data_IF_989491780097
#
_entry.id   IF_989491780097
#
_cell.length_a   1.000
_cell.length_b   1.000
_cell.length_c   1.000
_cell.angle_alpha   90.00
_cell.angle_beta   90.00
_cell.angle_gamma   90.00
#
_symmetry.space_group_name_H-M   'P 1'
#
loop_
_entity.id
_entity.type
_entity.pdbx_description
1 polymer ?
#
# COMPACT_ATOMS: atom_id res chain seq x y z
N UNK A 1 -26.66 -16.51 22.13
CA UNK A 1 -25.91 -14.83 21.69
C UNK A 1 -25.18 -16.11 20.47
N UNK A 2 -25.49 -15.28 19.30
CA UNK A 2 -24.54 -15.53 18.09
C UNK A 2 -23.03 -15.61 18.33
N UNK A 3 -22.18 -15.83 17.72
CA UNK A 3 -20.49 -15.80 18.06
C UNK A 3 -20.35 -15.12 17.10
N UNK A 4 -19.75 -13.49 17.70
CA UNK A 4 -19.33 -12.70 16.42
C UNK A 4 -18.58 -13.22 15.43
N UNK A 5 -18.57 -11.99 14.62
CA UNK A 5 -17.65 -12.48 13.12
C UNK A 5 -16.51 -12.30 13.44
N UNK A 6 -15.44 -12.73 12.21
CA UNK A 6 -14.17 -12.20 12.42
C UNK A 6 -13.55 -11.14 11.12
N UNK A 7 -12.41 -10.47 11.95
CA UNK A 7 -12.11 -9.20 11.32
C UNK A 7 -10.72 -10.08 10.20
N UNK A 8 -10.84 -9.78 9.09
CA UNK A 8 -9.65 -10.41 8.66
C UNK A 8 -9.40 -9.22 7.11
N UNK A 9 -8.07 -9.03 7.61
CA UNK A 9 -7.36 -8.22 6.97
C UNK A 9 -6.56 -9.17 5.68
N UNK A 10 -6.91 -8.39 4.93
CA UNK A 10 -6.78 -9.31 3.25
C UNK A 10 -5.52 -8.12 2.42
N UNK A 11 -4.28 -9.12 2.24
CA UNK A 11 -3.56 -7.91 1.05
C UNK A 11 -3.82 -9.03 0.38
N UNK A 12 -3.91 -7.95 -0.97
CA UNK A 12 -4.60 -8.63 -2.18
C UNK A 12 -3.34 -8.50 -3.41
N UNK A 13 -2.42 -7.97 -2.62
CA UNK A 13 -1.47 -8.07 -4.55
C UNK A 13 -0.92 -6.42 -4.97
N UNK A 14 -0.40 -6.37 -5.25
CA UNK A 14 0.31 -5.03 -5.77
C UNK A 14 -0.53 -4.33 -6.98
N UNK A 15 -1.26 -5.01 -7.43
CA UNK A 15 -1.89 -4.64 -9.06
C UNK A 15 -2.70 -5.79 -9.79
N UNK A 16 -1.76 -6.67 -10.32
CA UNK A 16 -1.95 -8.16 -11.19
C UNK A 16 -2.44 -9.02 -10.15
N UNK A 17 -4.76 -9.14 -10.22
CA UNK A 17 -5.16 -10.32 -9.86
C UNK A 17 -4.80 -11.65 -9.19
N UNK A 18 -3.45 -12.03 -9.98
CA UNK A 18 -2.83 -13.20 -9.83
C UNK A 18 -2.17 -13.09 -9.00
N UNK A 19 -1.31 -12.16 -8.52
CA UNK A 19 -0.68 -12.08 -7.05
C UNK A 19 -1.69 -12.12 -5.98
N UNK A 20 -2.80 -12.23 -5.77
CA UNK A 20 -3.73 -12.83 -4.78
C UNK A 20 -3.42 -13.72 -4.15
N UNK A 21 -3.08 -14.45 -2.84
CA UNK A 21 -2.47 -15.03 -2.17
C UNK A 21 -3.66 -16.16 -2.14
N UNK A 22 -3.63 -17.64 -2.27
CA UNK A 22 -4.51 -18.57 -2.13
C UNK A 22 -5.27 -18.63 -1.14
N UNK A 23 -4.37 -18.42 0.14
CA UNK A 23 -5.33 -18.04 1.57
C UNK A 23 -6.48 -16.57 1.53
N UNK A 24 -6.05 -15.78 0.96
CA UNK A 24 -6.16 -14.48 0.85
C UNK A 24 -7.79 -14.20 -0.16
N UNK A 25 -7.55 -15.37 -1.02
CA UNK A 25 -8.84 -15.39 -2.18
C UNK A 25 -9.80 -16.33 -2.00
N UNK A 26 -9.57 -17.55 -0.96
CA UNK A 26 -10.27 -17.96 -0.38
C UNK A 26 -11.16 -17.46 0.67
N UNK A 27 -9.93 -16.47 1.96
CA UNK A 27 -10.96 -15.59 2.87
C UNK A 27 -11.79 -14.20 2.84
N UNK A 28 -11.53 -14.13 0.90
CA UNK A 28 -12.53 -13.07 0.59
C UNK A 28 -13.71 -13.69 -0.33
N UNK A 29 -13.77 -14.87 -0.80
CA UNK A 29 -14.59 -15.80 -0.99
C UNK A 29 -15.78 -16.33 -0.13
N UNK A 30 -14.94 -16.70 0.91
CA UNK A 30 -15.77 -17.04 2.33
C UNK A 30 -16.40 -15.88 2.85
N UNK A 31 -16.14 -14.61 2.88
CA UNK A 31 -16.31 -13.44 3.79
C UNK A 31 -18.05 -12.94 3.08
N UNK A 32 -18.96 -12.71 4.06
CA UNK A 32 -19.95 -12.30 3.44
C UNK A 32 -19.86 -10.71 3.59
N UNK A 33 -18.96 -9.77 3.88
CA UNK A 33 -18.92 -8.59 3.75
C UNK A 33 -17.76 -7.92 3.71
N UNK A 34 -17.09 -7.32 2.45
CA UNK A 34 -16.23 -6.36 1.61
C UNK A 34 -15.96 -5.21 2.09
N UNK A 35 -15.04 -4.99 3.18
CA UNK A 35 -15.20 -3.97 3.05
C UNK A 35 -13.53 -3.44 2.74
N UNK A 36 -13.47 -1.60 1.65
CA UNK A 36 -12.66 -1.11 1.26
C UNK A 36 -12.49 -0.01 1.03
N UNK A 37 -11.59 0.88 1.20
CA UNK A 37 -10.74 1.74 1.00
C UNK A 37 -10.66 2.88 0.12
N UNK A 38 -11.39 3.91 -0.21
CA UNK A 38 -11.42 4.37 -1.82
C UNK A 38 -11.53 6.08 -1.47
N UNK A 39 -11.24 6.46 -2.59
CA UNK A 39 -11.41 7.83 -2.44
C UNK A 39 -12.81 8.66 -3.40
N UNK A 40 -13.35 10.23 -2.52
CA UNK A 40 -14.33 9.96 -3.50
C UNK A 40 -14.62 10.11 -4.22
N UNK A 41 -15.65 9.47 -5.14
CA UNK A 41 -15.87 9.48 -7.06
C UNK A 41 -15.05 8.53 -7.59
N UNK A 42 -14.02 7.40 -6.81
CA UNK A 42 -12.91 6.83 -7.51
C UNK A 42 -13.57 5.07 -7.24
N UNK A 43 -13.01 4.57 -7.86
CA UNK A 43 -13.40 2.83 -7.66
C UNK A 43 -12.47 2.41 -6.62
N UNK A 44 -11.46 2.22 -6.18
CA UNK A 44 -10.40 2.36 -5.80
C UNK A 44 -9.43 1.30 -6.22
N UNK A 45 -8.03 1.54 -5.96
CA UNK A 45 -7.46 0.25 -7.03
C UNK A 45 -7.54 -1.05 -6.24
N UNK A 46 -7.47 -1.26 -4.72
CA UNK A 46 -7.48 -2.62 -4.16
C UNK A 46 -8.68 -3.47 -4.43
N UNK A 47 -9.80 -2.78 -4.81
CA UNK A 47 -11.03 -3.19 -5.07
C UNK A 47 -11.23 -3.55 -6.67
N UNK A 48 -10.22 -2.80 -7.51
CA UNK A 48 -10.45 -3.42 -8.92
C UNK A 48 -9.27 -4.80 -9.10
N UNK A 49 -8.39 -4.93 -8.03
CA UNK A 49 -7.66 -6.17 -7.97
C UNK A 49 -8.75 -7.27 -7.90
N UNK A 50 -9.47 -7.16 -7.20
CA UNK A 50 -10.61 -8.43 -6.46
C UNK A 50 -11.87 -8.50 -6.86
N UNK A 51 -11.98 -7.96 -8.05
CA UNK A 51 -13.62 -7.41 -8.93
C UNK A 51 -14.13 -8.85 -9.49
N UNK A 52 -13.04 -9.15 -10.16
CA UNK A 52 -13.08 -10.25 -10.67
C UNK A 52 -13.13 -11.90 -9.95
N UNK A 53 -12.80 -11.55 -8.88
CA UNK A 53 -13.05 -12.29 -8.03
C UNK A 53 -14.32 -12.72 -6.69
N UNK A 54 -14.97 -11.37 -6.47
CA UNK A 54 -16.42 -11.13 -5.63
C UNK A 54 -17.15 -12.56 -6.10
N UNK A 55 -18.53 -12.38 -5.14
CA UNK A 55 -19.30 -13.23 -5.44
C UNK A 55 -20.62 -12.12 -5.31
N UNK A 56 -21.67 -12.80 -5.91
CA UNK A 56 -22.59 -11.36 -5.70
C UNK A 56 -23.75 -11.65 -4.70
N UNK A 57 -23.38 -12.45 -3.58
CA UNK A 57 -23.97 -12.55 -2.30
C UNK A 57 -23.05 -11.63 -1.84
N UNK A 58 -22.14 -10.87 -1.85
CA UNK A 58 -21.11 -10.33 -0.89
C UNK A 58 -21.91 -9.00 -0.83
N UNK A 59 -21.86 -8.29 0.78
CA UNK A 59 -22.13 -7.08 0.90
C UNK A 59 -21.20 -6.05 0.65
N UNK A 60 -20.92 -4.96 -0.25
CA UNK A 60 -20.15 -4.54 -0.76
C UNK A 60 -19.85 -3.19 0.34
N UNK A 61 -18.79 -3.12 0.92
CA UNK A 61 -18.69 -1.64 2.25
C UNK A 61 -17.38 -0.62 1.48
N UNK A 62 -18.05 0.07 0.73
CA UNK A 62 -16.41 1.44 0.83
C UNK A 62 -16.53 2.19 1.60
N UNK A 63 -15.45 2.24 2.38
CA UNK A 63 -14.78 2.99 3.26
C UNK A 63 -13.97 4.32 2.32
N UNK A 64 -15.38 5.12 2.12
CA UNK A 64 -14.88 6.68 1.73
C UNK A 64 -13.82 7.42 2.47
N UNK A 65 -13.02 7.64 2.16
CA UNK A 65 -11.85 8.38 2.44
C UNK A 65 -12.80 9.74 2.45
N UNK A 66 -13.00 11.27 3.52
CA UNK A 66 -13.15 12.01 3.77
C UNK A 66 -12.34 13.25 3.16
N UNK A 67 -11.45 13.14 3.38
CA UNK A 67 -10.12 13.94 2.66
C UNK A 67 -8.76 13.12 2.04
N UNK A 68 -8.17 13.35 1.27
CA UNK A 68 -6.83 12.63 0.70
C UNK A 68 -5.90 13.69 0.59
N UNK A 69 -5.87 14.81 0.06
CA UNK A 69 -4.70 15.53 -0.28
C UNK A 69 -5.29 17.61 -0.36
N UNK A 70 -6.23 17.42 -0.09
CA UNK A 70 -6.86 18.76 -0.09
C UNK A 70 -6.52 19.80 1.33
N UNK A 71 -6.50 21.15 1.06
CA UNK A 71 -6.38 21.68 2.67
C UNK A 71 -7.77 21.63 2.91
N UNK A 72 -7.39 21.88 4.62
CA UNK A 72 -8.39 21.65 5.15
C UNK A 72 -8.73 23.30 6.04
N UNK A 73 -10.06 23.82 5.89
CA UNK A 73 -10.29 25.28 6.57
C UNK A 73 -9.65 24.98 7.84
N UNK A 74 -9.47 26.31 8.45
CA UNK A 74 -9.74 25.94 10.17
C UNK A 74 -10.98 26.44 10.43
N UNK A 75 -11.27 25.30 11.57
CA UNK A 75 -10.29 24.74 12.77
C UNK A 75 -9.70 23.53 11.94
N UNK A 76 -10.44 22.46 11.24
CA UNK A 76 -10.40 21.00 11.12
C UNK A 76 -8.70 20.96 10.64
N UNK A 77 -7.97 19.92 11.37
CA UNK A 77 -6.82 19.32 11.24
C UNK A 77 -6.63 18.08 9.88
N UNK A 78 -6.12 17.52 9.27
CA UNK A 78 -6.19 16.70 8.54
C UNK A 78 -5.76 15.10 9.57
N UNK A 79 -5.20 15.32 10.44
CA UNK A 79 -4.84 14.34 11.51
C UNK A 79 -6.67 13.63 12.16
N UNK A 80 -6.88 15.19 13.04
CA UNK A 80 -8.79 14.51 13.36
C UNK A 80 -9.72 14.02 12.24
N UNK A 81 -9.23 14.86 11.26
CA UNK A 81 -10.73 14.24 10.39
C UNK A 81 -10.38 12.66 9.84
N UNK A 82 -8.90 12.39 9.83
CA UNK A 82 -8.42 10.90 9.37
C UNK A 82 -8.79 10.36 10.44
N UNK A 83 -8.79 10.53 11.98
CA UNK A 83 -8.64 9.50 13.24
C UNK A 83 -10.32 9.50 13.19
N UNK A 84 -10.82 10.32 13.41
CA UNK A 84 -12.39 10.79 13.18
C UNK A 84 -13.07 9.55 12.12
N UNK A 85 -12.92 9.34 10.99
CA UNK A 85 -13.11 8.42 9.91
C UNK A 85 -12.73 6.86 10.22
N UNK A 86 -11.54 6.40 10.67
CA UNK A 86 -11.40 5.56 11.19
C UNK A 86 -12.12 4.86 12.13
N UNK A 87 -12.21 5.48 13.42
CA UNK A 87 -13.58 5.16 14.36
C UNK A 87 -14.79 4.87 13.64
N UNK A 88 -15.15 5.68 12.89
CA UNK A 88 -16.52 5.58 12.18
C UNK A 88 -16.64 4.47 11.03
N UNK A 89 -15.53 4.03 10.52
CA UNK A 89 -15.62 2.94 10.11
C UNK A 89 -15.54 1.64 10.54
N UNK A 90 -14.87 1.72 11.85
CA UNK A 90 -14.64 1.14 12.99
C UNK A 90 -15.89 0.46 13.43
N UNK A 91 -16.46 1.63 13.46
CA UNK A 91 -17.93 1.50 14.22
C UNK A 91 -19.02 0.98 13.36
N UNK A 92 -19.17 0.95 11.92
CA UNK A 92 -19.75 0.62 10.62
C UNK A 92 -19.15 -0.84 10.93
N UNK A 93 -17.84 -1.19 10.55
CA UNK A 93 -17.56 -2.48 10.92
C UNK A 93 -18.16 -4.09 11.93
N UNK A 94 -18.10 -2.76 12.85
CA UNK A 94 -18.50 -3.49 14.12
C UNK A 94 -19.84 -4.14 14.23
N UNK A 95 -20.98 -3.19 13.58
CA UNK A 95 -22.02 -3.59 13.18
C UNK A 95 -22.11 -5.18 12.44
N UNK A 96 -21.37 -4.80 11.45
CA UNK A 96 -21.42 -6.59 11.11
C UNK A 96 -20.52 -7.66 12.01
N UNK A 97 -20.00 -7.50 12.41
CA UNK A 97 -19.48 -8.43 13.72
C UNK A 97 -20.22 -8.45 14.38
N UNK A 98 -20.65 -7.65 15.45
CA UNK A 98 -21.43 -8.01 15.88
C UNK A 98 -22.89 -8.84 15.50
N UNK A 99 -23.01 -9.22 14.15
CA UNK A 99 -23.95 -9.62 14.07
C UNK A 99 -23.74 -10.99 13.17
N UNK A 100 -22.77 -11.19 13.41
CA UNK A 100 -21.82 -13.19 13.44
C UNK A 100 -21.46 -13.20 11.59
N UNK A 101 -21.17 -11.91 10.65
CA UNK A 101 -20.75 -11.52 9.56
C UNK A 101 -19.37 -11.68 9.86
N UNK A 102 -18.48 -12.42 9.30
CA UNK A 102 -16.73 -11.95 8.91
C UNK A 102 -16.72 -10.76 8.12
N UNK A 103 -15.79 -9.89 8.11
CA UNK A 103 -15.70 -8.73 7.59
C UNK A 103 -14.36 -8.87 6.97
N UNK A 104 -14.13 -9.06 5.23
CA UNK A 104 -12.58 -9.13 5.05
C UNK A 104 -12.41 -7.41 4.82
N UNK A 105 -11.34 -7.06 5.59
CA UNK A 105 -11.14 -6.18 4.91
C UNK A 105 -9.77 -5.78 3.77
N UNK A 106 -9.74 -5.49 2.43
CA UNK A 106 -8.73 -5.49 1.53
C UNK A 106 -7.99 -4.31 1.95
N UNK A 107 -6.00 -4.85 1.27
CA UNK A 107 -5.25 -3.75 1.17
C UNK A 107 -5.06 -4.13 -0.19
N UNK A 108 -4.45 -2.77 -0.69
CA UNK A 108 -3.29 -3.38 -2.29
C UNK A 108 -2.58 -3.40 -0.98
N UNK A 109 -1.44 -4.42 -1.86
CA UNK A 109 -0.37 -4.73 -0.89
C UNK A 109 -0.21 -5.54 -0.43
N UNK A 110 0.17 -5.25 0.89
CA UNK A 110 -0.28 -6.07 2.28
C UNK A 110 -0.75 -4.98 3.45
N UNK A 111 -1.54 -5.63 4.30
CA UNK A 111 -2.42 -4.92 5.44
C UNK A 111 -1.48 -4.21 6.25
N UNK A 112 -0.79 -4.63 6.67
CA UNK A 112 0.56 -4.14 7.78
C UNK A 112 2.15 -3.53 7.40
N UNK A 113 1.69 -3.09 5.83
CA UNK A 113 2.90 -2.19 5.22
C UNK A 113 2.66 -1.34 4.65
N UNK A 114 2.46 -0.04 4.85
CA UNK A 114 1.50 1.04 4.96
C UNK A 114 0.44 1.08 4.56
N UNK A 115 -0.73 0.22 4.80
CA UNK A 115 -1.77 -0.63 4.37
C UNK A 115 -3.05 0.34 5.71
N UNK A 116 -4.03 0.34 5.05
CA UNK A 116 -5.01 1.23 6.15
C UNK A 116 -5.81 0.34 6.90
N UNK A 117 -5.43 -0.68 6.30
CA UNK A 117 -6.26 -1.97 7.91
C UNK A 117 -5.31 -1.55 8.92
N UNK A 118 -4.18 -1.52 9.58
CA UNK A 118 -3.50 -1.23 10.36
C UNK A 118 -4.61 -0.44 11.57
N UNK A 119 -4.91 0.52 11.14
CA UNK A 119 -5.94 1.59 11.56
C UNK A 119 -6.87 1.30 12.18
N UNK A 120 -7.86 0.04 11.86
CA UNK A 120 -8.96 -0.50 11.98
C UNK A 120 -8.92 -1.76 12.68
N UNK A 121 -7.26 -2.61 12.56
CA UNK A 121 -6.77 -3.79 13.24
C UNK A 121 -6.65 -3.28 14.94
N UNK A 122 -5.81 -2.44 14.66
CA UNK A 122 -5.98 -1.69 16.36
C UNK A 122 -6.82 -1.28 17.29
N UNK A 123 -7.86 -0.69 16.27
CA UNK A 123 -9.90 -0.32 17.10
C UNK A 123 -10.26 -1.52 17.46
N UNK A 124 -10.03 -2.71 16.85
CA UNK A 124 -10.52 -3.90 16.48
C UNK A 124 -10.55 -5.25 16.94
N UNK A 125 -8.59 -5.28 16.88
CA UNK A 125 -8.30 -6.45 17.31
C UNK A 125 -8.73 -7.15 18.73
N UNK A 126 -8.84 -6.25 19.32
CA UNK A 126 -9.26 -6.53 21.07
C UNK A 126 -10.46 -7.31 21.28
N UNK A 127 -11.07 -6.62 20.51
CA UNK A 127 -12.76 -6.65 21.01
C UNK A 127 -13.03 -8.19 19.93
N UNK A 128 -12.55 -8.65 18.70
CA UNK A 128 -12.93 -9.72 17.73
C UNK A 128 -11.67 -9.93 17.18
N UNK A 129 -12.14 -11.65 17.07
CA UNK A 129 -11.38 -12.58 16.26
C UNK A 129 -10.62 -11.72 14.87
N UNK A 130 -9.50 -11.32 15.34
CA UNK A 130 -8.95 -11.10 13.76
C UNK A 130 -7.67 -11.79 13.35
N UNK A 131 -7.74 -11.63 12.12
CA UNK A 131 -7.18 -12.76 11.16
C UNK A 131 -6.79 -12.20 10.09
N UNK A 132 -4.63 -11.29 10.02
CA UNK A 132 -4.62 -11.09 8.88
C UNK A 132 -3.58 -12.10 8.11
N UNK A 133 -3.89 -11.62 6.86
CA UNK A 133 -3.18 -12.60 5.73
C UNK A 133 -2.31 -11.57 4.79
N UNK A 134 -0.86 -11.75 4.74
CA UNK A 134 -0.33 -11.05 4.25
C UNK A 134 -0.55 -11.02 2.87
N UNK A 135 -0.11 -10.18 1.73
CA UNK A 135 0.00 -9.81 0.46
C UNK A 135 1.73 -9.67 -0.11
N UNK A 136 1.55 -9.73 -1.37
CA UNK A 136 2.56 -9.32 -1.73
C UNK A 136 2.56 -7.67 -1.99
N UNK A 137 4.02 -7.33 -1.59
CA UNK A 137 3.81 -6.03 -1.11
C UNK A 137 4.45 -5.28 -2.85
N UNK A 138 4.25 -3.83 -2.65
CA UNK A 138 4.39 -3.22 -4.37
C UNK A 138 6.16 -2.92 -4.72
N UNK A 139 6.68 -3.39 -3.36
CA UNK A 139 8.36 -3.17 -3.67
C UNK A 139 8.47 -4.49 -4.33
N UNK A 140 8.34 -5.29 -4.42
CA UNK A 140 8.92 -7.18 -4.22
C UNK A 140 8.00 -6.77 -5.86
N UNK A 141 6.69 -6.58 -6.24
CA UNK A 141 5.84 -6.50 -7.57
C UNK A 141 7.09 -6.03 -8.14
N UNK A 142 7.34 -4.25 -8.02
CA UNK A 142 8.42 -3.59 -8.71
C UNK A 142 9.55 -4.19 -9.09
N UNK A 143 10.38 -4.76 -7.79
CA UNK A 143 11.45 -5.50 -8.33
C UNK A 143 11.33 -6.78 -9.25
N UNK A 144 10.43 -7.11 -9.14
CA UNK A 144 10.31 -8.30 -10.23
C UNK A 144 9.66 -7.92 -11.50
N UNK A 145 9.08 -6.69 -11.72
CA UNK A 145 9.04 -6.40 -13.14
C UNK A 145 9.97 -5.63 -13.91
N UNK A 146 10.76 -5.08 -12.97
CA UNK A 146 12.45 -4.77 -13.22
C UNK A 146 13.41 -5.36 -13.08
N UNK A 147 12.91 -6.66 -13.47
CA UNK A 147 14.18 -7.63 -13.57
C UNK A 147 14.98 -7.33 -12.50
N UNK A 148 15.11 -6.77 -11.11
CA UNK A 148 16.12 -6.24 -10.35
C UNK A 148 15.91 -7.29 -8.63
N UNK A 149 16.92 -7.77 -8.60
CA UNK A 149 17.34 -8.64 -6.87
C UNK A 149 17.47 -7.11 -6.05
N UNK A 150 16.64 -7.00 -5.29
CA UNK A 150 16.98 -6.20 -4.27
C UNK A 150 18.00 -6.13 -3.42
N UNK A 151 18.48 -7.77 -2.99
CA UNK A 151 19.37 -7.43 -2.16
C UNK A 151 20.53 -8.98 -1.75
N UNK A 152 21.65 -9.00 -2.03
CA UNK A 152 22.39 -9.95 -1.58
C UNK A 152 23.23 -10.03 -0.61
N UNK A 153 22.79 -11.63 0.37
CA UNK A 153 24.07 -11.97 1.01
C UNK A 153 23.43 -11.02 2.29
N UNK A 154 24.23 -10.03 3.13
CA UNK A 154 24.35 -9.27 4.17
C UNK A 154 23.82 -7.66 4.15
N UNK A 155 23.34 -7.50 2.69
CA UNK A 155 23.20 -6.11 2.15
C UNK A 155 22.03 -5.74 3.13
N UNK A 156 21.57 -4.75 3.73
CA UNK A 156 20.84 -4.29 4.14
C UNK A 156 19.77 -3.36 2.69
N UNK A 157 18.53 -3.53 3.19
CA UNK A 157 17.22 -3.03 2.32
C UNK A 157 16.96 -2.17 3.37
N UNK A 158 16.58 -1.01 2.55
CA UNK A 158 15.74 0.74 3.52
C UNK A 158 14.65 0.83 2.77
N UNK A 159 13.72 0.44 3.33
CA UNK A 159 12.21 1.17 2.70
C UNK A 159 11.90 2.63 3.54
N UNK A 160 12.10 3.65 2.42
CA UNK A 160 11.72 4.79 2.54
C UNK A 160 10.62 5.44 2.40
N UNK A 161 10.28 6.33 3.14
CA UNK A 161 9.27 7.72 2.34
C UNK A 161 9.53 9.05 1.36
N UNK A 162 9.16 8.71 0.22
CA UNK A 162 10.09 10.02 -0.11
C UNK A 162 9.41 11.35 0.23
N UNK A 163 8.73 11.21 1.49
CA UNK A 163 8.16 12.55 1.97
C UNK A 163 9.52 13.00 3.06
N UNK A 164 10.12 12.31 3.14
CA UNK A 164 11.05 12.91 4.07
C UNK A 164 11.82 13.91 3.68
N UNK A 165 12.25 14.72 4.91
CA UNK A 165 12.91 15.91 4.26
C UNK A 165 14.24 15.41 3.61
N UNK A 166 15.06 16.26 2.67
CA UNK A 166 16.33 16.43 1.94
C UNK A 166 17.41 15.43 2.49
N UNK A 167 17.49 15.91 3.86
CA UNK A 167 18.65 15.98 4.95
C UNK A 167 18.50 14.54 4.97
N UNK A 168 17.40 13.99 6.10
CA UNK A 168 17.06 12.70 6.42
C UNK A 168 16.89 11.60 5.62
N UNK A 169 16.17 12.10 4.24
CA UNK A 169 16.49 11.24 2.93
C UNK A 169 17.93 10.93 2.57
N UNK A 170 18.65 12.02 1.95
CA UNK A 170 20.32 11.36 2.18
C UNK A 170 20.92 11.13 2.95
N UNK A 171 20.81 11.26 4.03
CA UNK A 171 21.38 10.16 5.55
C UNK A 171 21.09 8.77 5.33
N UNK A 172 19.92 8.58 5.49
CA UNK A 172 19.36 6.98 5.56
C UNK A 172 19.72 6.48 4.37
N UNK A 173 20.08 7.37 2.71
CA UNK A 173 19.83 6.00 1.93
C UNK A 173 22.26 6.14 1.62
N UNK A 174 22.48 6.83 2.38
CA UNK A 174 23.71 6.55 2.64
C UNK A 174 24.45 5.11 3.09
N UNK A 175 23.72 4.98 4.41
CA UNK A 175 23.65 4.43 5.06
C UNK A 175 23.23 2.75 4.65
N UNK A 176 22.76 2.66 3.57
CA UNK A 176 21.94 1.68 3.12
C UNK A 176 22.63 0.84 1.55
N UNK A 177 22.74 -0.19 1.28
CA UNK A 177 23.35 -1.27 0.60
C UNK A 177 22.27 -0.72 -0.60
N UNK A 178 21.10 -1.25 -0.54
CA UNK A 178 19.67 -1.49 -1.06
C UNK A 178 18.58 -0.19 -0.47
N UNK A 179 17.57 0.14 -1.26
CA UNK A 179 16.64 0.87 -1.16
C UNK A 179 15.36 0.82 -1.86
N UNK A 180 14.25 1.00 -1.38
CA UNK A 180 12.97 1.06 -1.99
C UNK A 180 12.42 2.91 -1.23
N UNK A 181 11.95 3.53 -2.20
CA UNK A 181 11.60 4.93 -2.14
C UNK A 181 10.31 4.92 -2.56
N UNK A 182 8.77 4.81 -1.87
CA UNK A 182 7.40 5.45 -2.08
C UNK A 182 7.20 6.68 -2.04
N UNK A 183 5.94 6.66 -2.43
CA UNK A 183 5.38 8.07 -2.51
C UNK A 183 5.83 9.07 -3.08
N UNK A 184 6.72 9.06 -3.86
CA UNK A 184 7.03 10.27 -4.93
C UNK A 184 6.18 11.38 -5.01
N UNK A 185 5.30 11.09 -6.22
CA UNK A 185 4.31 12.34 -6.28
C UNK A 185 5.14 13.75 -6.54
N UNK A 186 4.72 14.51 -5.89
CA UNK A 186 5.37 15.77 -5.81
C UNK A 186 6.84 15.67 -4.99
N UNK A 187 7.37 15.03 -4.30
CA UNK A 187 8.39 14.90 -3.77
C UNK A 187 9.86 14.16 -4.92
N UNK A 188 8.81 13.58 -6.20
CA UNK A 188 9.71 12.79 -6.78
C UNK A 188 11.40 14.13 -7.49
N UNK A 189 10.84 14.94 -7.69
CA UNK A 189 12.51 15.88 -7.41
C UNK A 189 13.10 16.23 -6.70
N UNK A 190 13.30 16.15 -5.61
CA UNK A 190 13.65 15.83 -4.29
C UNK A 190 14.34 14.23 -4.18
N UNK A 191 13.85 13.66 -4.58
CA UNK A 191 14.14 12.32 -4.09
C UNK A 191 14.96 12.05 -5.54
N UNK A 192 15.14 12.47 -6.72
CA UNK A 192 16.16 12.46 -7.82
C UNK A 192 17.29 13.21 -7.24
N UNK A 193 17.01 14.52 -7.16
CA UNK A 193 18.50 15.04 -6.54
C UNK A 193 19.12 14.47 -5.35
N UNK A 194 18.69 13.84 -4.02
CA UNK A 194 19.38 13.53 -2.98
C UNK A 194 20.00 11.80 -4.03
N UNK A 195 19.19 11.09 -4.89
CA UNK A 195 20.03 9.91 -5.52
C UNK A 195 20.89 10.49 -6.57
N UNK A 196 21.41 11.50 -7.49
CA UNK A 196 22.52 12.47 -8.14
C UNK A 196 23.41 12.84 -7.10
N UNK A 197 22.91 13.49 -5.64
CA UNK A 197 23.91 14.18 -4.99
C UNK A 197 24.98 12.73 -4.38
N UNK A 198 24.33 11.42 -3.78
CA UNK A 198 24.86 10.28 -3.60
C UNK A 198 25.77 9.12 -4.71
N UNK A 199 24.69 9.90 -5.89
CA UNK A 199 25.47 8.82 -6.85
C UNK A 199 25.18 7.86 -6.87
N UNK A 200 23.62 7.21 -6.71
CA UNK A 200 22.91 6.40 -6.85
C UNK A 200 22.15 6.22 -8.08
N UNK A 201 21.67 7.55 -8.61
CA UNK A 201 20.87 7.58 -10.02
C UNK A 201 21.07 7.25 -10.89
N UNK A 202 22.62 6.47 -11.41
CA UNK A 202 22.51 5.15 -12.41
C UNK A 202 22.12 4.24 -12.07
N UNK A 203 21.72 3.66 -10.89
CA UNK A 203 21.72 2.26 -10.32
C UNK A 203 20.25 2.53 -9.45
N UNK A 204 19.63 3.59 -9.67
CA UNK A 204 18.05 4.08 -9.36
C UNK A 204 17.40 3.59 -10.75
N UNK A 205 16.06 2.30 -10.52
CA UNK A 205 14.75 2.27 -11.26
C UNK A 205 13.69 2.70 -10.82
N UNK A 206 13.30 2.60 -11.85
CA UNK A 206 11.56 3.59 -11.53
C UNK A 206 10.78 2.69 -12.17
N UNK A 207 9.61 3.03 -11.02
CA UNK A 207 8.48 2.22 -11.77
C UNK A 207 6.94 2.72 -11.97
N UNK A 208 5.75 2.58 -12.26
CA UNK A 208 4.95 3.31 -12.05
C UNK A 208 3.76 1.95 -12.32
N UNK A 209 2.94 1.74 -11.27
CA UNK A 209 2.09 0.84 -11.61
C UNK A 209 2.43 -0.44 -11.84
N UNK A 210 3.61 -1.06 -10.93
CA UNK A 210 4.14 -2.10 -11.29
C UNK A 210 3.41 -3.28 -10.98
N UNK A 211 3.00 -3.94 -12.19
CA UNK A 211 2.03 -5.40 -12.36
C UNK A 211 0.54 -4.82 -12.65
N UNK A 212 0.40 -3.89 -12.76
CA UNK A 212 -0.91 -3.23 -13.24
C UNK A 212 -1.08 -3.33 -14.96
N UNK A 213 -1.95 -3.41 -15.38
CA UNK A 213 -2.45 -3.24 -16.98
C UNK A 213 -1.74 -2.05 -17.71
N UNK A 214 -1.45 -0.66 -16.57
CA UNK A 214 -1.00 -0.12 -17.22
C UNK A 214 0.58 0.68 -16.89
N UNK A 215 1.08 -0.28 -16.44
CA UNK A 215 2.51 -0.69 -15.79
C UNK A 215 3.53 0.26 -17.02
N UNK A 216 4.10 1.15 -16.20
CA UNK A 216 5.22 2.09 -17.16
C UNK A 216 6.74 1.86 -16.16
N UNK A 217 7.65 1.49 -16.94
CA UNK A 217 9.22 1.62 -16.64
C UNK A 217 10.04 2.76 -17.64
N UNK A 218 10.52 3.75 -16.78
CA UNK A 218 11.22 4.67 -17.40
C UNK A 218 12.70 5.24 -17.09
N UNK A 219 13.59 5.08 -17.47
CA UNK A 219 14.68 5.27 -17.07
C UNK A 219 14.37 7.11 -16.39
N UNK A 220 15.51 7.10 -14.85
CA UNK A 220 15.02 8.32 -13.97
C UNK A 220 15.04 9.50 -14.66
N UNK A 221 16.03 9.97 -15.74
CA UNK A 221 16.19 10.66 -16.05
C UNK A 221 14.94 11.41 -17.01
N UNK A 222 14.25 10.64 -17.93
CA UNK A 222 13.27 10.66 -18.64
C UNK A 222 11.85 10.71 -17.56
N UNK A 223 11.30 10.76 -16.46
CA UNK A 223 10.81 10.89 -15.86
C UNK A 223 10.04 12.11 -15.67
N UNK A 224 9.26 12.98 -15.88
CA UNK A 224 8.82 14.30 -16.13
C UNK A 224 8.62 14.65 -14.63
N UNK A 225 9.48 15.91 -14.09
CA UNK A 225 9.15 16.13 -12.91
C UNK A 225 7.66 16.18 -12.52
N UNK A 226 7.17 16.06 -11.38
CA UNK A 226 5.77 16.72 -10.54
C UNK A 226 4.72 15.49 -11.89
N UNK A 227 5.07 14.34 -12.60
CA UNK A 227 3.97 13.38 -13.32
C UNK A 227 3.81 12.50 -12.72
N UNK A 228 4.51 12.43 -11.47
CA UNK A 228 4.99 10.88 -11.02
C UNK A 228 3.31 10.37 -10.54
N UNK A 229 2.85 9.64 -10.56
CA UNK A 229 1.73 9.06 -10.25
C UNK A 229 1.51 8.54 -8.39
N UNK A 230 0.91 7.98 -7.92
CA UNK A 230 0.39 7.95 -6.44
C UNK A 230 1.02 6.32 -6.89
N UNK A 231 0.89 5.52 -7.63
CA UNK A 231 1.61 4.48 -7.36
C UNK A 231 2.84 4.25 -8.34
N UNK A 232 3.49 4.58 -8.02
CA UNK A 232 4.83 4.83 -8.28
C UNK A 232 6.43 5.05 -6.91
N UNK A 233 7.41 3.76 -7.87
CA UNK A 233 8.24 3.71 -6.65
C UNK A 233 9.59 3.61 -7.39
N UNK A 234 11.02 3.78 -6.86
CA UNK A 234 12.14 3.92 -6.91
C UNK A 234 12.82 3.02 -6.27
N UNK A 235 13.84 1.98 -6.81
CA UNK A 235 14.14 0.64 -6.32
C UNK A 235 15.57 1.01 -6.60
N UNK A 236 16.42 1.62 -5.56
CA UNK A 236 18.15 0.98 -5.35
C UNK A 236 18.37 -0.41 -5.33
N UNK A 237 18.83 -1.30 -6.22
CA UNK A 237 19.14 -2.35 -5.94
C UNK A 237 19.88 -2.58 -5.15
N UNK A 238 21.05 -3.39 -4.42
CA UNK A 238 21.98 -3.60 -3.90
C UNK A 238 23.50 -4.06 -4.99
N UNK A 239 24.02 -3.79 -4.70
CA UNK A 239 25.39 -3.92 -5.73
C UNK A 239 25.39 -5.49 -5.84
N UNK A 240 25.38 -6.33 -7.03
CA UNK A 240 25.37 -7.25 -7.74
C UNK A 240 26.33 -8.26 -6.79
N UNK A 241 25.60 -9.03 -6.21
CA UNK A 241 27.25 -10.34 -5.98
C UNK A 241 27.82 -10.85 -7.13
N UNK A 242 29.44 -10.69 -6.89
CA UNK A 242 30.13 -11.44 -7.92
C UNK A 242 30.94 -13.01 -7.34
N UNK A 243 30.32 -13.43 -6.66
CA UNK A 243 30.75 -14.75 -6.09
C UNK A 243 31.97 -14.34 -4.98
#
# INVERSE_FOLDING_TARGET
MHKPGRLIGLGVGPGDPELITVKALRLLRESPVVAYFVAKGKKGNAFGIIEAHLQAAQNLLPLVYPVTTEALPAPLSYEQVISDFYDDAATELATHLDAGRDVAVICEGDPFFYGSYMYLHDRLAERYQAEVVPGVCSMLGGASVLGAPLVYRNQSLSVLSGVLPHDELKRRLADADAAVIMKLGRNFPKVRQVLEELGLAERALYVERATMANQKIVPLDQVEPMSSPYFSLIIVPGERWQG
#
